data_IF_428040198313
#
_entry.id   IF_428040198313
#
_cell.length_a   1.000
_cell.length_b   1.000
_cell.length_c   1.000
_cell.angle_alpha   90.00
_cell.angle_beta   90.00
_cell.angle_gamma   90.00
#
_symmetry.space_group_name_H-M   'P 1'
#
loop_
_entity.id
_entity.type
_entity.pdbx_description
1 polymer ?
#
# COMPACT_ATOMS: atom_id res chain seq x y z
N UNK A 1 23.86 -15.85 -12.42
CA UNK A 1 23.03 -15.18 -12.26
C UNK A 1 22.74 -13.74 -12.10
N UNK A 2 22.06 -13.03 -12.58
CA UNK A 2 21.75 -11.39 -11.86
C UNK A 2 21.27 -11.66 -11.00
N UNK A 3 21.80 -10.80 -9.82
CA UNK A 3 21.11 -10.67 -8.67
C UNK A 3 19.80 -10.01 -8.74
N UNK A 4 19.11 -10.40 -8.14
CA UNK A 4 17.52 -9.80 -7.72
C UNK A 4 17.78 -8.54 -7.01
N UNK A 5 16.76 -7.58 -7.59
CA UNK A 5 16.63 -6.57 -6.95
C UNK A 5 15.97 -6.51 -5.49
N UNK A 6 16.72 -6.02 -4.55
CA UNK A 6 16.27 -6.13 -3.22
C UNK A 6 14.91 -5.23 -2.66
N UNK A 7 13.81 -5.51 -2.74
CA UNK A 7 12.66 -4.85 -2.41
C UNK A 7 12.72 -4.56 -0.62
N UNK A 8 12.47 -4.13 -0.04
CA UNK A 8 12.09 -3.84 1.30
C UNK A 8 10.63 -3.13 2.09
N UNK A 9 10.02 -2.34 1.03
CA UNK A 9 8.70 -1.93 1.23
C UNK A 9 7.99 -1.92 -0.42
N UNK A 10 6.58 -1.76 -0.25
CA UNK A 10 5.54 -1.60 -0.84
C UNK A 10 4.45 -0.36 -1.12
N UNK A 11 4.76 0.25 -2.10
CA UNK A 11 3.80 1.26 -2.04
C UNK A 11 2.54 1.12 -3.70
N UNK A 12 1.21 0.98 -2.95
CA UNK A 12 -0.02 0.72 -3.87
C UNK A 12 -0.91 1.59 -4.15
N UNK A 13 -0.90 1.89 -5.46
CA UNK A 13 -2.30 2.86 -6.14
C UNK A 13 -2.92 2.22 -6.99
N UNK A 14 -4.11 2.06 -6.89
CA UNK A 14 -4.83 1.97 -7.82
C UNK A 14 -6.50 1.86 -7.43
N UNK A 15 -7.71 1.59 -8.03
CA UNK A 15 -8.87 1.65 -8.34
C UNK A 15 -9.07 0.56 -6.70
N UNK A 16 -11.04 0.13 -7.37
CA UNK A 16 -11.32 -0.82 -6.81
C UNK A 16 -10.81 -1.86 -7.14
N UNK A 17 -10.54 -2.55 -7.90
CA UNK A 17 -9.30 -3.81 -8.15
C UNK A 17 -8.24 -4.24 -7.02
N UNK A 18 -8.11 -3.21 -6.38
CA UNK A 18 -6.81 -3.34 -5.14
C UNK A 18 -7.46 -2.31 -4.00
N UNK A 19 -8.40 -1.75 -4.01
CA UNK A 19 -9.24 -1.47 -3.08
C UNK A 19 -9.67 -2.66 -1.44
N UNK A 20 -8.56 -2.24 -0.66
CA UNK A 20 -8.48 -2.84 0.58
C UNK A 20 -9.68 -2.83 2.00
N UNK A 21 -10.67 -1.30 1.64
CA UNK A 21 -12.01 -1.09 1.88
C UNK A 21 -12.08 0.43 2.52
N UNK A 22 -10.96 1.36 1.74
CA UNK A 22 -11.05 2.68 1.80
C UNK A 22 -12.20 2.85 1.65
N UNK A 23 -12.55 2.99 0.49
CA UNK A 23 -14.25 3.47 -0.22
C UNK A 23 -15.18 2.73 0.75
N UNK A 24 -15.22 1.77 1.70
CA UNK A 24 -16.23 1.41 2.52
C UNK A 24 -16.20 2.43 3.38
N UNK A 25 -15.15 2.95 4.07
CA UNK A 25 -14.78 3.78 5.40
C UNK A 25 -14.70 5.58 5.01
N UNK A 26 -14.91 5.37 3.80
CA UNK A 26 -15.10 7.19 3.35
C UNK A 26 -16.28 7.46 3.37
N UNK A 27 -16.02 8.87 4.16
CA UNK A 27 -17.88 9.76 4.23
C UNK A 27 -17.51 10.61 3.14
N UNK A 28 -18.64 10.76 2.20
CA UNK A 28 -18.33 12.44 1.52
C UNK A 28 -19.09 13.64 2.63
N UNK A 29 -18.16 14.35 2.76
CA UNK A 29 -18.49 15.73 3.18
C UNK A 29 -18.75 15.56 4.84
N UNK A 30 -18.05 14.29 5.07
CA UNK A 30 -17.86 13.76 6.44
C UNK A 30 -18.58 12.88 7.08
N UNK A 31 -20.01 13.20 6.09
CA UNK A 31 -21.51 12.55 7.00
C UNK A 31 -22.15 11.81 6.32
N UNK A 32 -21.81 11.48 4.31
CA UNK A 32 -22.49 10.76 3.60
C UNK A 32 -21.53 9.53 3.44
N UNK A 33 -22.18 8.47 4.09
CA UNK A 33 -21.31 6.37 3.96
C UNK A 33 -20.90 6.52 1.99
N UNK A 34 -19.57 6.31 1.69
CA UNK A 34 -19.52 5.77 0.62
C UNK A 34 -20.06 5.24 0.07
N UNK A 35 -20.14 3.84 0.78
CA UNK A 35 -20.83 2.10 1.39
C UNK A 35 -21.79 1.99 0.30
N UNK A 36 -22.75 3.17 0.67
CA UNK A 36 -23.81 2.98 0.10
C UNK A 36 -24.40 3.96 -1.31
N UNK A 37 -23.19 4.52 -1.54
CA UNK A 37 -23.01 5.35 -2.89
C UNK A 37 -22.14 4.56 -3.68
N UNK A 38 -21.51 3.33 -3.31
CA UNK A 38 -20.36 2.87 -4.38
C UNK A 38 -20.79 1.69 -4.40
N UNK A 39 -22.12 0.90 -4.36
CA UNK A 39 -22.88 -0.73 -4.11
C UNK A 39 -22.00 -1.51 -3.37
N UNK A 40 -20.89 -1.42 -2.39
CA UNK A 40 -20.43 -2.08 -1.29
C UNK A 40 -21.40 -2.25 -0.27
N UNK A 41 -22.56 -1.76 -0.17
CA UNK A 41 -23.52 -1.78 0.74
C UNK A 41 -24.16 -3.44 1.46
N UNK A 42 -24.21 -4.42 0.71
CA UNK A 42 -24.78 -5.67 0.34
C UNK A 42 -24.14 -6.89 -0.09
N UNK A 43 -22.88 -6.69 -1.14
CA UNK A 43 -22.52 -7.67 -1.86
C UNK A 43 -20.21 -7.35 -1.37
N UNK A 44 -20.12 -6.42 -0.56
CA UNK A 44 -19.10 -6.50 0.00
C UNK A 44 -18.20 -6.97 1.54
N UNK A 45 -17.84 -8.38 1.05
CA UNK A 45 -17.40 -8.55 2.73
C UNK A 45 -16.24 -7.86 2.64
N UNK A 46 -16.28 -7.16 4.00
CA UNK A 46 -14.74 -6.51 4.35
C UNK A 46 -14.71 -5.21 4.03
N UNK A 47 -15.76 -4.75 2.94
CA UNK A 47 -15.70 -3.04 2.01
C UNK A 47 -14.98 -3.39 1.14
N UNK A 48 -14.10 -4.73 0.22
CA UNK A 48 -13.65 -4.39 -0.88
C UNK A 48 -14.85 -4.89 -2.35
N UNK A 49 -14.20 -4.51 -3.24
CA UNK A 49 -15.24 -4.64 -4.85
C UNK A 49 -15.20 -5.98 -4.89
N UNK A 50 -15.11 -7.19 -4.11
CA UNK A 50 -15.30 -8.53 -4.35
C UNK A 50 -15.68 -9.62 -3.09
N UNK A 51 -15.91 -10.90 -3.57
CA UNK A 51 -16.47 -11.58 -2.46
C UNK A 51 -15.20 -11.87 -1.39
N UNK A 52 -14.32 -11.43 -0.76
CA UNK A 52 -13.22 -11.76 -0.28
C UNK A 52 -12.04 -10.52 -0.66
N UNK A 53 -10.69 -10.98 0.04
CA UNK A 53 -9.65 -10.42 -0.99
C UNK A 53 -9.31 -10.01 -2.00
N UNK A 54 -8.47 -9.02 -2.08
CA UNK A 54 -7.97 -8.24 -3.62
C UNK A 54 -6.91 -9.45 -3.44
N UNK A 55 -6.07 -8.95 -5.17
CA UNK A 55 -5.14 -9.52 -5.25
C UNK A 55 -3.75 -8.83 -4.15
N UNK A 56 -4.02 -7.70 -4.32
CA UNK A 56 -3.00 -6.97 -3.37
C UNK A 56 -3.05 -7.55 -1.62
N UNK A 57 -4.11 -7.78 -1.22
CA UNK A 57 -4.39 -8.36 0.02
C UNK A 57 -3.56 -9.85 -0.04
N UNK A 58 -3.92 -10.67 -1.09
CA UNK A 58 -2.97 -12.38 -1.33
C UNK A 58 -1.89 -11.81 -1.06
N UNK A 59 -1.00 -10.75 -2.12
CA UNK A 59 0.35 -10.19 -2.42
C UNK A 59 1.03 -10.04 -1.18
N UNK A 60 0.45 -9.31 0.08
CA UNK A 60 0.50 -8.72 1.18
C UNK A 60 0.88 -9.85 1.88
N UNK A 61 0.02 -10.75 1.95
CA UNK A 61 0.27 -12.41 3.01
C UNK A 61 1.14 -13.08 2.53
N UNK A 62 1.31 -13.37 1.11
CA UNK A 62 2.43 -13.87 0.52
C UNK A 62 3.62 -13.40 0.95
N UNK A 63 3.95 -12.16 0.67
CA UNK A 63 5.35 -11.56 1.52
C UNK A 63 5.46 -11.68 3.15
N UNK A 64 4.33 -11.26 3.57
CA UNK A 64 4.51 -11.44 4.98
C UNK A 64 4.96 -13.00 5.65
N UNK A 65 4.09 -14.06 4.48
CA UNK A 65 4.51 -15.60 4.86
C UNK A 65 5.94 -15.58 4.75
N UNK A 66 6.37 -14.87 3.55
CA UNK A 66 7.80 -15.48 3.11
C UNK A 66 9.08 -15.23 4.36
N UNK A 67 8.47 -13.43 4.75
CA UNK A 67 9.53 -13.09 5.83
C UNK A 67 9.68 -14.66 6.68
N UNK A 68 8.50 -14.73 7.14
CA UNK A 68 8.35 -15.68 8.40
C UNK A 68 8.98 -16.97 8.40
N UNK A 69 8.80 -17.64 7.01
CA UNK A 69 9.48 -19.14 6.31
C UNK A 69 10.79 -18.64 6.44
N UNK A 70 11.48 -17.48 5.77
CA UNK A 70 12.81 -17.31 5.95
C UNK A 70 13.28 -16.47 7.39
N UNK A 71 12.57 -15.98 8.40
CA UNK A 71 13.03 -16.69 9.25
C UNK A 71 13.45 -17.35 10.51
N UNK A 72 11.98 -18.43 10.52
CA UNK A 72 11.53 -19.51 10.78
C UNK A 72 13.12 -20.69 10.30
N UNK A 73 13.56 -20.71 8.83
CA UNK A 73 14.51 -21.19 8.07
C UNK A 73 16.06 -20.37 8.78
N UNK A 74 16.16 -19.48 8.84
CA UNK A 74 17.32 -19.06 9.54
C UNK A 74 17.57 -18.98 10.95
N UNK A 75 16.55 -19.24 11.82
CA UNK A 75 16.63 -19.10 13.28
C UNK A 75 16.54 -20.12 13.84
N UNK A 76 15.96 -21.39 13.29
CA UNK A 76 15.20 -22.29 13.60
C UNK A 76 16.17 -23.44 12.86
N UNK A 77 16.61 -23.22 11.87
CA UNK A 77 17.06 -24.38 10.85
C UNK A 77 15.55 -24.95 10.36
N UNK A 78 14.79 -24.91 10.48
CA UNK A 78 13.53 -25.65 10.03
C UNK A 78 13.16 -25.77 8.17
N UNK A 79 12.93 -26.64 8.06
CA UNK A 79 12.44 -27.42 6.75
C UNK A 79 11.49 -26.27 5.96
N UNK A 80 10.80 -26.40 4.81
CA UNK A 80 9.63 -25.89 4.18
C UNK A 80 8.87 -26.94 4.85
N UNK A 81 8.77 -28.49 4.83
CA UNK A 81 8.26 -29.78 5.07
C UNK A 81 7.89 -29.13 6.79
N UNK A 82 8.73 -29.10 7.14
CA UNK A 82 8.95 -28.79 8.81
C UNK A 82 7.86 -28.10 9.23
N UNK A 83 8.24 -26.39 8.49
CA UNK A 83 7.20 -25.35 8.57
C UNK A 83 5.71 -26.24 8.06
N UNK A 84 5.42 -27.01 7.38
CA UNK A 84 3.94 -27.49 6.82
C UNK A 84 3.83 -28.15 7.83
N UNK A 85 4.50 -29.16 8.13
CA UNK A 85 3.65 -30.02 9.45
C UNK A 85 3.78 -29.63 10.12
N UNK A 86 4.03 -28.60 10.82
CA UNK A 86 3.87 -27.79 12.50
C UNK A 86 2.85 -27.10 12.35
N UNK A 87 2.42 -26.51 10.74
CA UNK A 87 0.71 -25.52 10.82
C UNK A 87 -0.50 -26.87 10.73
N UNK A 88 -0.11 -27.82 10.42
CA UNK A 88 -0.91 -28.94 10.34
C UNK A 88 -1.13 -29.47 11.47
N UNK A 89 -0.28 -29.88 12.11
CA UNK A 89 -0.21 -30.31 13.58
C UNK A 89 -0.35 -29.40 14.46
N UNK A 90 -0.80 -27.83 14.44
CA UNK A 90 -1.27 -26.70 14.86
C UNK A 90 0.03 -26.39 16.36
N UNK A 91 1.36 -26.48 16.04
CA UNK A 91 2.33 -26.06 16.99
C UNK A 91 2.37 -24.56 16.99
N UNK A 92 1.97 -24.89 18.48
CA UNK A 92 1.77 -23.34 19.32
C UNK A 92 2.63 -21.90 18.87
N UNK A 93 4.16 -22.63 18.97
CA UNK A 93 4.84 -21.43 18.56
C UNK A 93 5.20 -20.93 16.77
N UNK A 94 5.03 -22.38 16.14
CA UNK A 94 4.94 -21.80 15.19
C UNK A 94 3.48 -20.89 14.26
N UNK A 95 1.97 -21.22 14.64
CA UNK A 95 1.16 -20.95 14.24
C UNK A 95 1.06 -19.36 14.86
N UNK A 96 1.49 -19.38 15.96
CA UNK A 96 1.45 -18.11 16.93
C UNK A 96 2.74 -16.86 15.65
N UNK A 97 3.27 -17.52 15.21
CA UNK A 97 4.42 -17.06 14.46
C UNK A 97 3.52 -16.19 13.19
N UNK A 98 3.13 -16.95 12.67
CA UNK A 98 2.28 -16.75 11.66
C UNK A 98 0.88 -15.62 11.64
N UNK A 99 -0.01 -16.25 12.95
CA UNK A 99 -1.10 -15.55 13.38
C UNK A 99 -1.20 -13.96 13.99
N UNK A 100 0.15 -13.52 14.84
CA UNK A 100 0.56 -12.51 15.54
C UNK A 100 1.54 -11.19 14.83
N UNK A 101 1.90 -11.81 13.34
CA UNK A 101 3.48 -11.28 12.90
C UNK A 101 2.88 -10.10 12.07
N UNK A 102 1.54 -10.19 11.28
CA UNK A 102 0.68 -9.22 10.69
C UNK A 102 -0.93 -9.19 10.57
N UNK A 103 -1.41 -8.33 10.04
CA UNK A 103 -2.87 -8.27 10.20
C UNK A 103 -3.27 -7.30 8.94
N UNK A 104 -4.37 -7.67 8.45
CA UNK A 104 -4.84 -7.11 6.90
C UNK A 104 -6.11 -5.73 6.87
N UNK A 105 -6.47 -5.93 8.57
CA UNK A 105 -7.46 -5.33 8.85
C UNK A 105 -7.41 -3.83 8.40
N UNK A 106 -6.01 -2.88 8.50
CA UNK A 106 -5.75 -1.73 8.34
C UNK A 106 -5.37 -1.49 6.49
N UNK A 107 -6.80 -0.74 6.12
CA UNK A 107 -6.46 -0.99 4.87
C UNK A 107 -5.58 0.47 4.29
N UNK A 108 -5.18 1.06 5.08
CA UNK A 108 -3.96 2.01 4.80
C UNK A 108 -2.92 1.62 4.84
N UNK A 109 -2.27 0.62 5.50
CA UNK A 109 -1.06 0.15 5.69
C UNK A 109 -0.89 -1.89 6.01
N UNK A 110 0.04 -2.47 5.18
CA UNK A 110 0.65 -3.41 6.07
C UNK A 110 1.71 -3.72 6.91
N UNK A 111 1.79 -3.74 8.20
CA UNK A 111 2.45 -4.08 9.03
C UNK A 111 3.15 -5.29 8.98
N UNK A 112 4.10 -5.81 9.21
CA UNK A 112 5.23 -6.98 10.04
C UNK A 112 5.62 -6.72 10.84
N UNK A 113 5.16 -7.44 12.40
CA UNK A 113 5.91 -7.14 13.51
C UNK A 113 6.13 -5.91 13.50
N UNK A 114 4.95 -5.48 13.53
CA UNK A 114 5.26 -3.34 13.56
C UNK A 114 5.63 -2.79 12.50
N UNK A 115 6.35 -3.27 12.10
CA UNK A 115 6.94 -2.85 10.57
C UNK A 115 6.34 -2.26 9.59
N UNK A 116 5.97 -1.06 9.19
CA UNK A 116 5.35 -1.10 8.00
C UNK A 116 6.62 -1.32 7.07
N UNK A 117 5.51 -2.21 5.78
CA UNK A 117 6.49 -2.59 4.81
C UNK A 117 5.32 -2.22 3.40
N UNK A 118 3.84 -2.43 3.11
CA UNK A 118 2.82 -1.33 2.56
C UNK A 118 2.41 -0.58 2.89
N UNK A 119 2.38 0.69 2.12
CA UNK A 119 1.35 1.52 1.99
C UNK A 119 0.81 1.53 1.19
N UNK A 120 -0.93 1.58 1.31
CA UNK A 120 -1.96 1.75 0.38
C UNK A 120 -2.59 3.03 -0.53
N UNK A 121 -2.60 3.05 -1.31
CA UNK A 121 -3.30 4.44 -1.70
C UNK A 121 -4.62 4.30 -3.12
N UNK A 122 -4.96 2.89 -2.78
CA UNK A 122 -5.74 1.92 -3.49
C UNK A 122 -7.20 2.71 -3.09
N UNK A 123 -8.03 3.38 -3.92
CA UNK A 123 -9.61 3.57 -3.67
C UNK A 123 -10.66 3.60 -4.74
N UNK A 124 -11.75 2.92 -4.47
CA UNK A 124 -12.73 2.44 -5.45
C UNK A 124 -13.21 3.68 -6.21
N UNK A 125 -13.22 3.24 -7.68
CA UNK A 125 -13.26 4.71 -8.65
C UNK A 125 -12.56 6.00 -8.44
N UNK A 126 -11.22 5.14 -8.33
CA UNK A 126 -9.99 5.87 -8.56
C UNK A 126 -9.56 5.80 -10.41
N UNK A 127 -9.71 7.15 -10.08
CA UNK A 127 -9.33 7.19 -11.91
C UNK A 127 -7.67 8.21 -12.19
N UNK A 128 -7.02 7.64 -13.09
CA UNK A 128 -5.75 8.19 -13.71
C UNK A 128 -5.58 9.73 -13.91
N UNK A 129 -6.63 10.17 -14.58
CA UNK A 129 -6.60 11.44 -14.91
C UNK A 129 -7.72 12.27 -13.80
N UNK A 130 -7.33 13.76 -13.63
CA UNK A 130 -8.27 14.49 -12.76
C UNK A 130 -9.60 15.10 -13.83
N UNK A 131 -10.62 14.30 -13.29
CA UNK A 131 -11.45 14.90 -13.51
C UNK A 131 -12.61 16.19 -13.14
N UNK A 132 -12.15 16.21 -12.22
CA UNK A 132 -13.28 17.74 -10.66
C UNK A 132 -13.44 18.19 -11.65
N UNK A 133 -13.33 19.31 -12.82
CA UNK A 133 -13.21 20.39 -13.21
C UNK A 133 -13.94 20.03 -14.55
N UNK A 134 -13.94 18.74 -15.35
CA UNK A 134 -14.57 18.56 -16.63
C UNK A 134 -16.64 18.61 -16.27
N UNK A 135 -16.76 19.16 -17.39
CA UNK A 135 -18.28 19.32 -17.55
C UNK A 135 -18.88 18.26 -17.82
N UNK A 136 -20.10 17.21 -17.03
CA UNK A 136 -20.84 16.38 -17.65
C UNK A 136 -22.31 16.77 -17.51
N UNK A 137 -22.56 16.72 -18.73
CA UNK A 137 -24.53 16.77 -18.92
C UNK A 137 -25.44 15.83 -17.89
N UNK A 138 -24.40 14.60 -17.97
CA UNK A 138 -25.05 13.73 -16.63
C UNK A 138 -24.63 14.25 -14.83
N UNK A 139 -25.39 14.43 -13.99
CA UNK A 139 -25.71 14.82 -12.77
C UNK A 139 -24.66 13.82 -12.18
N UNK A 140 -24.97 12.78 -12.47
CA UNK A 140 -24.32 11.82 -11.11
C UNK A 140 -22.77 11.48 -11.92
N UNK A 141 -22.88 11.66 -12.93
CA UNK A 141 -21.38 11.37 -13.46
C UNK A 141 -20.13 13.05 -13.00
N UNK A 142 -21.04 14.23 -13.18
CA UNK A 142 -20.49 15.26 -12.54
C UNK A 142 -20.31 14.94 -10.90
N UNK A 143 -20.91 14.37 -10.62
CA UNK A 143 -20.90 14.00 -8.75
C UNK A 143 -19.21 13.44 -8.98
N UNK A 144 -19.74 12.38 -9.77
CA UNK A 144 -18.48 11.24 -9.27
C UNK A 144 -17.37 11.77 -10.06
N UNK A 145 -17.46 12.47 -11.17
CA UNK A 145 -15.74 13.50 -11.35
C UNK A 145 -15.61 14.39 -10.37
N UNK A 146 -16.40 15.02 -9.08
CA UNK A 146 -15.53 15.15 -8.33
C UNK A 146 -15.36 14.90 -7.29
N UNK A 147 -15.98 13.91 -6.60
CA UNK A 147 -15.72 13.06 -5.50
C UNK A 147 -14.53 12.11 -5.27
N UNK A 148 -14.71 11.09 -6.52
CA UNK A 148 -13.17 10.38 -7.06
C UNK A 148 -11.97 10.52 -6.80
N UNK A 149 -11.18 10.34 -6.46
CA UNK A 149 -9.27 10.38 -6.39
C UNK A 149 -8.78 10.34 -7.87
N UNK A 150 -7.95 10.96 -7.64
CA UNK A 150 -6.84 10.79 -9.24
C UNK A 150 -5.90 10.38 -8.79
N UNK A 151 -5.16 10.08 -9.21
CA UNK A 151 -3.71 9.42 -9.07
C UNK A 151 -3.02 11.07 -8.54
N UNK A 152 -3.26 11.93 -9.00
CA UNK A 152 -2.61 13.49 -8.54
C UNK A 152 -2.85 13.78 -7.11
N UNK A 153 -4.25 12.95 -6.75
CA UNK A 153 -4.49 13.39 -5.18
C UNK A 153 -3.81 12.27 -4.35
N UNK A 154 -3.64 11.45 -4.85
CA UNK A 154 -2.95 9.71 -4.24
C UNK A 154 -1.06 10.79 -4.02
N UNK A 155 -0.88 11.03 -5.35
CA UNK A 155 0.46 11.52 -5.19
C UNK A 155 0.72 12.77 -4.27
N UNK A 156 -0.50 13.55 -3.89
CA UNK A 156 -0.24 14.63 -2.75
C UNK A 156 -0.69 13.75 -1.52
N UNK A 157 -1.35 12.82 -1.42
CA UNK A 157 -1.49 11.91 -0.14
C UNK A 157 -0.07 11.58 -0.30
N UNK A 158 0.81 10.73 -0.74
CA UNK A 158 1.92 9.98 -0.34
C UNK A 158 3.37 11.09 0.01
N UNK A 159 3.19 11.69 -0.91
CA UNK A 159 4.14 13.29 -0.15
C UNK A 159 3.59 13.38 1.18
N UNK A 160 2.57 13.78 1.32
CA UNK A 160 1.89 14.21 3.17
C UNK A 160 2.41 13.23 4.00
N UNK A 161 2.41 11.85 3.40
CA UNK A 161 2.87 10.88 4.57
C UNK A 161 4.28 10.56 4.63
N UNK A 162 4.65 10.79 3.44
CA UNK A 162 6.14 10.69 3.15
C UNK A 162 6.89 11.45 4.45
N UNK A 163 6.73 12.87 4.12
CA UNK A 163 7.05 13.87 5.64
C UNK A 163 6.63 13.30 7.11
N UNK A 164 5.28 13.44 7.00
CA UNK A 164 4.82 12.49 8.06
C UNK A 164 5.48 11.48 8.68
N UNK A 165 5.83 10.38 7.94
CA UNK A 165 6.50 9.12 8.24
C UNK A 165 7.79 9.33 8.27
N UNK A 166 8.81 10.23 8.04
CA UNK A 166 10.03 11.02 7.73
C UNK A 166 10.64 9.83 6.74
N UNK A 167 10.24 9.48 5.82
CA UNK A 167 10.33 8.00 4.90
C UNK A 167 12.13 8.47 3.89
N UNK A 168 13.11 7.85 4.19
CA UNK A 168 14.29 8.34 3.92
C UNK A 168 14.48 8.38 2.49
N UNK A 169 15.35 8.82 1.58
CA UNK A 169 15.66 8.29 0.18
C UNK A 169 15.72 6.92 0.17
N UNK A 170 16.76 5.99 0.92
CA UNK A 170 17.28 4.66 0.91
C UNK A 170 15.91 3.86 1.38
N UNK A 171 14.88 4.48 2.26
CA UNK A 171 13.23 3.68 1.80
C UNK A 171 12.71 3.70 0.45
N UNK A 172 12.65 4.90 0.32
CA UNK A 172 12.12 5.40 -0.82
C UNK A 172 12.43 4.76 -2.39
N UNK A 173 14.23 4.51 -2.36
CA UNK A 173 14.68 3.96 -3.20
C UNK A 173 15.15 2.11 -3.07
N UNK A 174 14.16 1.69 -2.06
CA UNK A 174 13.85 0.48 -2.03
C UNK A 174 12.69 0.29 -2.07
N UNK A 175 12.20 1.37 -2.03
CA UNK A 175 9.88 0.62 -2.14
C UNK A 175 10.02 -0.06 -3.63
N UNK A 176 9.05 -1.01 -3.72
CA UNK A 176 8.40 -0.98 -5.00
C UNK A 176 7.11 0.05 -5.34
N UNK A 177 6.68 0.88 -6.21
CA UNK A 177 5.35 1.36 -6.45
C UNK A 177 4.71 0.10 -7.64
N UNK A 178 3.44 -0.37 -6.95
CA UNK A 178 2.83 -1.25 -7.73
C UNK A 178 1.67 0.20 -8.67
N UNK A 179 0.90 0.18 -9.29
CA UNK A 179 0.10 1.07 -9.81
C UNK A 179 -0.43 0.62 -11.10
N UNK A 180 -2.13 0.10 -10.35
CA UNK A 180 -2.99 -0.04 -11.39
C UNK A 180 -4.19 1.01 -11.34
N UNK A 181 -3.91 1.94 -12.33
CA UNK A 181 -5.43 2.74 -12.76
C UNK A 181 -5.57 3.05 -14.26
N UNK A 182 -6.56 3.07 -14.23
CA UNK A 182 -7.40 3.78 -16.00
C UNK A 182 -8.70 3.39 -15.97
N UNK A 183 -9.24 2.07 -15.52
CA UNK A 183 -10.50 1.25 -15.97
C UNK A 183 -11.62 2.55 -15.73
N UNK A 184 -11.31 3.12 -14.56
CA UNK A 184 -12.44 4.63 -14.22
C UNK A 184 -12.28 5.48 -15.30
N UNK A 185 -11.61 5.69 -16.01
CA UNK A 185 -11.16 6.60 -17.03
C UNK A 185 -11.99 6.12 -18.11
N UNK A 186 -12.19 5.02 -18.20
CA UNK A 186 -13.12 4.85 -19.54
C UNK A 186 -14.24 4.15 -19.06
N UNK A 187 -14.47 3.67 -18.29
CA UNK A 187 -16.20 3.06 -17.57
C UNK A 187 -16.76 3.73 -16.52
N UNK A 188 -16.31 4.67 -16.03
CA UNK A 188 -16.60 5.25 -14.53
C UNK A 188 -16.94 6.44 -14.89
N UNK A 189 -16.26 7.67 -14.87
CA UNK A 189 -16.08 8.87 -14.95
C UNK A 189 -16.40 9.79 -16.32
N UNK A 190 -16.59 8.69 -17.75
CA UNK A 190 -16.97 9.16 -18.82
C UNK A 190 -18.24 8.20 -19.18
N UNK A 191 -18.73 8.59 -19.91
CA UNK A 191 -20.37 7.98 -20.34
C UNK A 191 -20.10 6.94 -21.42
N UNK A 192 -18.82 6.77 -22.02
CA UNK A 192 -18.39 6.08 -23.41
C UNK A 192 -17.03 5.48 -23.03
N UNK A 193 -16.21 4.83 -23.42
CA UNK A 193 -14.64 4.75 -23.82
C UNK A 193 -14.49 5.84 -25.14
N UNK A 194 -13.39 6.07 -24.93
CA UNK A 194 -12.64 6.74 -26.02
C UNK A 194 -11.60 6.89 -25.92
N UNK A 195 -10.81 7.10 -27.59
CA UNK A 195 -9.07 7.41 -27.17
C UNK A 195 -8.69 8.26 -26.82
N UNK A 196 -9.51 9.59 -26.84
CA UNK A 196 -9.27 10.55 -26.13
C UNK A 196 -8.51 10.36 -24.78
N UNK A 197 -9.88 9.58 -23.80
CA UNK A 197 -9.64 9.52 -22.29
C UNK A 197 -8.31 8.55 -21.87
N UNK A 198 -8.38 7.72 -23.01
CA UNK A 198 -7.06 6.97 -22.98
C UNK A 198 -5.71 7.74 -23.15
N UNK A 199 -5.13 8.28 -23.70
CA UNK A 199 -4.38 9.34 -24.39
C UNK A 199 -4.35 10.23 -23.17
N UNK A 200 -5.69 10.72 -22.25
CA UNK A 200 -5.39 11.30 -20.84
C UNK A 200 -5.03 10.95 -19.78
N UNK A 201 -5.52 9.17 -19.79
CA UNK A 201 -5.06 8.48 -18.61
C UNK A 201 -3.58 8.34 -18.63
N UNK A 202 -3.08 7.20 -19.99
CA UNK A 202 -1.68 7.12 -19.67
C UNK A 202 -0.38 8.41 -20.20
N UNK A 203 -1.11 9.79 -20.08
CA UNK A 203 -0.34 11.29 -19.83
C UNK A 203 -0.59 11.03 -18.37
N UNK A 204 -1.44 11.05 -17.23
CA UNK A 204 -1.87 11.15 -16.18
C UNK A 204 -0.82 10.23 -15.00
N UNK A 205 -1.03 8.94 -15.83
CA UNK A 205 0.30 7.94 -15.82
C UNK A 205 1.74 7.80 -15.48
N UNK A 206 2.21 8.88 -16.48
CA UNK A 206 3.48 9.01 -16.56
C UNK A 206 4.09 10.45 -15.78
N UNK A 207 3.01 11.18 -16.27
CA UNK A 207 3.30 12.17 -15.33
C UNK A 207 3.15 12.06 -13.53
N UNK A 208 2.63 10.90 -13.25
CA UNK A 208 2.56 10.29 -11.75
C UNK A 208 4.00 9.50 -11.43
N UNK A 209 4.51 8.80 -12.21
CA UNK A 209 5.56 7.98 -12.44
C UNK A 209 6.96 9.13 -12.31
N UNK A 210 7.03 10.11 -12.92
CA UNK A 210 7.66 11.05 -13.19
C UNK A 210 7.85 12.28 -11.69
N UNK A 211 6.78 12.34 -11.23
CA UNK A 211 6.66 12.78 -9.85
C UNK A 211 7.42 12.29 -8.96
N UNK A 212 7.26 10.97 -8.95
CA UNK A 212 7.45 9.82 -7.95
C UNK A 212 8.88 9.57 -7.88
N UNK A 213 9.73 9.64 -9.24
CA UNK A 213 10.91 9.65 -9.55
C UNK A 213 11.79 10.83 -9.02
N UNK A 214 11.31 12.04 -9.00
CA UNK A 214 11.39 13.14 -8.34
C UNK A 214 11.64 13.07 -6.79
N UNK A 215 10.87 12.56 -6.25
CA UNK A 215 10.98 12.32 -5.03
C UNK A 215 11.95 11.51 -4.69
N UNK A 216 12.13 10.44 -5.09
CA UNK A 216 13.56 9.60 -4.99
C UNK A 216 12.78 8.01 -5.18
N UNK A 217 11.52 7.37 -5.51
CA UNK A 217 11.79 6.23 -5.92
C UNK A 217 11.98 6.11 -7.22
N UNK A 218 12.49 4.43 -7.49
CA UNK A 218 13.31 3.80 -7.94
C UNK A 218 12.81 2.69 -8.95
N UNK A 219 11.86 1.87 -8.43
CA UNK A 219 11.08 0.79 -8.97
C UNK A 219 9.83 0.92 -9.06
N UNK A 220 9.14 0.55 -10.20
CA UNK A 220 7.32 0.65 -11.03
C UNK A 220 7.32 -0.41 -11.46
N UNK A 221 6.23 -0.87 -11.21
CA UNK A 221 5.51 -1.77 -12.09
C UNK A 221 3.77 -1.09 -12.43
N UNK A 222 3.74 -0.77 -13.19
CA UNK A 222 2.67 -0.40 -14.13
C UNK A 222 1.01 -1.80 -14.80
N UNK A 223 0.41 -1.50 -14.24
CA UNK A 223 -0.60 -2.78 -14.67
C UNK A 223 -1.21 -2.01 -16.26
N UNK A 224 -1.31 -2.90 -16.98
CA UNK A 224 -2.66 -2.79 -18.18
C UNK A 224 -3.43 -2.96 -17.84
N UNK A 225 -4.43 -2.59 -18.68
CA UNK A 225 -5.79 -2.83 -18.24
C UNK A 225 -6.10 -4.49 -18.88
N UNK A 226 -6.93 -4.75 -17.86
CA UNK A 226 -8.20 -6.02 -18.51
C UNK A 226 -8.45 -5.71 -19.47
N UNK A 227 -9.17 -6.45 -20.61
CA UNK A 227 -9.94 -6.32 -21.65
C UNK A 227 -11.61 -5.56 -20.95
N UNK A 228 -12.04 -5.01 -20.78
CA UNK A 228 -13.18 -4.31 -20.29
C UNK A 228 -14.88 -4.95 -21.13
N UNK A 229 -14.27 -4.92 -22.04
CA UNK A 229 -15.32 -5.30 -22.98
C UNK A 229 -15.95 -6.97 -22.87
N UNK A 230 -15.35 -7.35 -22.24
CA UNK A 230 -15.61 -8.77 -21.85
C UNK A 230 -16.45 -9.21 -20.56
N UNK A 231 -16.23 -7.62 -19.74
CA UNK A 231 -17.21 -7.65 -18.51
C UNK A 231 -18.72 -7.78 -18.89
N UNK A 232 -19.48 -8.53 -17.71
CA UNK A 232 -21.13 -8.54 -17.90
C UNK A 232 -21.90 -7.05 -18.42
N UNK A 233 -20.75 -6.58 -17.81
CA UNK A 233 -21.51 -4.77 -17.99
C UNK A 233 -21.66 -5.11 -19.71
N UNK A 234 -20.53 -4.80 -20.44
CA UNK A 234 -20.14 -4.60 -22.17
C UNK A 234 -21.06 -5.97 -22.97
N UNK A 235 -20.53 -7.46 -22.13
CA UNK A 235 -21.28 -8.22 -22.94
C UNK A 235 -22.95 -7.94 -22.49
N UNK A 236 -23.67 -7.79 -22.18
CA UNK A 236 -24.83 -7.21 -22.09
C UNK A 236 -25.70 -6.25 -22.54
N UNK A 237 -24.49 -5.41 -23.16
CA UNK A 237 -25.01 -4.02 -24.09
C UNK A 237 -24.39 -4.33 -25.09
N UNK A 238 -24.82 -2.45 -25.75
CA UNK A 238 -24.41 -2.75 -27.62
C UNK A 238 -23.16 -3.57 -28.03
N UNK A 239 -23.11 -4.13 -29.45
CA UNK A 239 -22.06 -4.24 -29.80
C UNK A 239 -21.05 -3.24 -30.23
N UNK A 240 -22.00 -1.88 -30.81
CA UNK A 240 -20.90 -0.56 -30.81
C UNK A 240 -20.46 -0.18 -29.66
N UNK A 241 -20.62 -0.10 -28.49
CA UNK A 241 -20.67 -0.47 -26.79
C UNK A 241 -18.94 -1.21 -26.75
N UNK A 242 -19.40 -2.59 -26.85
CA UNK A 242 -18.41 -3.29 -26.19
C UNK A 242 -17.07 -3.19 -27.43
N UNK A 243 -17.32 -2.97 -28.88
CA UNK A 243 -16.43 -2.75 -29.93
C UNK A 243 -15.54 -1.46 -29.59
N UNK A 244 -16.07 -0.71 -29.22
CA UNK A 244 -15.00 0.80 -29.14
C UNK A 244 -14.55 0.48 -27.64
N UNK A 245 -15.10 -0.29 -26.28
CA UNK A 245 -14.67 -0.17 -25.02
C UNK A 245 -12.97 -1.88 -25.44
N UNK A 246 -13.25 -2.78 -26.29
CA UNK A 246 -12.41 -3.36 -26.58
C UNK A 246 -10.94 -2.63 -27.24
N UNK A 247 -11.40 -1.91 -28.56
CA UNK A 247 -10.38 -1.05 -28.88
C UNK A 247 -9.78 -0.35 -28.11
N UNK A 248 -10.61 0.26 -27.50
CA UNK A 248 -9.53 1.72 -26.50
C UNK A 248 -8.79 0.83 -25.19
N UNK A 249 -9.59 -0.34 -25.11
CA UNK A 249 -8.39 -1.67 -24.26
C UNK A 249 -7.21 -1.68 -24.67
N UNK A 250 -7.21 -2.67 -26.05
CA UNK A 250 -6.10 -2.74 -27.06
C UNK A 250 -5.02 -1.47 -27.10
N UNK A 251 -5.79 -0.36 -27.16
CA UNK A 251 -4.81 1.02 -27.53
C UNK A 251 -4.07 1.57 -25.93
N UNK A 252 -5.16 1.47 -25.23
CA UNK A 252 -4.52 1.61 -23.83
C UNK A 252 -3.11 0.73 -23.37
N UNK A 253 -3.20 -0.40 -23.56
CA UNK A 253 -2.16 -1.29 -23.11
C UNK A 253 -1.04 -1.06 -24.32
N UNK A 254 -1.06 -0.78 -25.93
CA UNK A 254 -0.22 -0.18 -26.32
C UNK A 254 1.08 0.76 -25.63
N UNK A 255 -0.35 1.95 -25.43
CA UNK A 255 0.17 3.43 -25.25
C UNK A 255 0.93 3.21 -24.01
N UNK A 256 0.31 2.64 -23.03
CA UNK A 256 1.37 2.23 -21.35
C UNK A 256 2.79 1.25 -22.01
N UNK A 257 2.54 0.37 -22.76
CA UNK A 257 4.12 -0.01 -23.38
C UNK A 257 4.95 0.54 -23.91
N UNK A 258 4.39 1.85 -24.72
CA UNK A 258 5.60 2.96 -25.84
C UNK A 258 5.84 3.72 -24.66
N UNK A 259 4.75 4.27 -23.51
CA UNK A 259 5.14 5.03 -22.94
C UNK A 259 5.99 5.00 -21.18
N UNK A 260 6.22 3.26 -20.78
CA UNK A 260 7.28 2.52 -19.96
C UNK A 260 8.35 2.64 -20.68
N UNK A 261 8.36 2.00 -22.28
CA UNK A 261 9.85 2.04 -22.53
C UNK A 261 10.73 3.64 -22.97
N UNK A 262 9.47 4.42 -23.62
CA UNK A 262 10.21 5.94 -23.20
C UNK A 262 10.51 6.58 -21.74
N UNK A 263 9.85 6.30 -20.42
CA UNK A 263 10.26 6.18 -19.21
C UNK A 263 11.65 5.96 -18.64
N UNK A 264 11.61 4.26 -19.20
CA UNK A 264 12.76 3.35 -18.71
C UNK A 264 14.26 4.26 -19.48
N UNK A 265 13.95 4.62 -20.90
CA UNK A 265 14.84 5.66 -21.19
C UNK A 265 15.63 6.90 -21.20
N UNK A 266 14.70 7.14 -20.23
CA UNK A 266 14.80 8.36 -19.46
C UNK A 266 15.21 8.63 -18.09
N UNK A 267 15.31 7.18 -17.64
CA UNK A 267 15.75 7.07 -16.54
C UNK A 267 16.16 6.06 -16.28
N UNK A 268 17.84 6.09 -16.33
CA UNK A 268 18.86 4.83 -16.48
C UNK A 268 18.66 4.07 -14.80
N UNK A 269 18.37 5.28 -14.02
CA UNK A 269 18.53 4.77 -12.53
C UNK A 269 17.64 3.84 -11.99
N UNK A 270 16.34 3.89 -13.04
CA UNK A 270 14.76 3.12 -12.33
C UNK A 270 14.70 2.28 -13.04
N UNK A 271 13.81 1.11 -12.65
CA UNK A 271 13.33 0.00 -12.89
C UNK A 271 11.89 0.19 -13.25
N UNK A 272 11.28 0.45 -14.48
CA UNK A 272 9.82 0.63 -14.84
C UNK A 272 9.54 -0.65 -15.76
N UNK A 273 8.40 -1.11 -15.09
CA UNK A 273 7.94 -2.68 -15.72
C UNK A 273 6.47 -2.54 -15.93
N UNK A 274 5.93 -3.13 -17.59
CA UNK A 274 4.43 -3.45 -17.39
C UNK A 274 4.23 -4.41 -16.96
N UNK A 275 3.14 -4.84 -15.90
CA UNK A 275 2.54 -6.13 -15.66
C UNK A 275 1.44 -6.43 -17.24
N UNK A 276 1.38 -7.50 -17.56
CA UNK A 276 0.46 -7.85 -18.36
C UNK A 276 -0.50 -8.45 -17.52
N UNK A 277 -1.34 -8.00 -17.09
CA UNK A 277 -3.00 -8.41 -16.53
C UNK A 277 -3.89 -8.68 -17.86
N UNK A 278 -3.77 -8.00 -19.11
CA UNK A 278 -4.48 -8.62 -20.12
C UNK A 278 -4.46 -9.89 -20.72
N UNK A 279 -3.45 -10.42 -20.27
CA UNK A 279 -3.07 -11.64 -21.07
C UNK A 279 -3.53 -12.65 -20.28
N UNK A 280 -3.72 -12.08 -19.23
CA UNK A 280 -3.58 -13.28 -17.91
C UNK A 280 -5.39 -13.23 -18.10
N UNK A 281 -5.87 -12.47 -18.07
CA UNK A 281 -7.81 -12.40 -18.15
C UNK A 281 -7.79 -12.92 -19.44
N UNK A 282 -7.46 -12.86 -20.23
CA UNK A 282 -7.69 -13.46 -21.68
C UNK A 282 -8.18 -14.66 -21.94
N UNK A 283 -6.43 -15.44 -21.00
CA UNK A 283 -6.19 -16.75 -21.33
C UNK A 283 -7.37 -17.26 -20.16
N UNK A 284 -7.73 -16.16 -18.94
CA UNK A 284 -8.85 -17.78 -17.79
C UNK A 284 -10.13 -17.34 -18.84
N UNK A 285 -10.41 -16.26 -19.65
CA UNK A 285 -11.92 -16.10 -20.56
C UNK A 285 -11.89 -17.00 -21.43
N UNK A 286 -10.77 -17.94 -21.92
CA UNK A 286 -10.33 -18.46 -23.37
C UNK A 286 -10.56 -19.75 -22.91
N UNK A 287 -9.56 -20.07 -22.25
CA UNK A 287 -9.11 -21.41 -21.27
C UNK A 287 -9.78 -21.65 -20.06
N UNK A 288 -11.19 -21.49 -19.80
CA UNK A 288 -11.61 -21.38 -18.20
C UNK A 288 -11.10 -22.78 -17.29
N UNK A 289 -11.77 -23.67 -17.77
CA UNK A 289 -10.80 -25.38 -17.74
C UNK A 289 -10.15 -25.54 -16.95
N UNK A 290 -8.77 -24.70 -17.40
CA UNK A 290 -7.37 -24.66 -16.97
C UNK A 290 -7.40 -23.78 -15.77
N UNK A 291 -8.45 -23.20 -15.50
CA UNK A 291 -7.88 -22.29 -14.15
C UNK A 291 -9.38 -22.69 -12.91
N UNK A 292 -9.87 -23.82 -12.81
CA UNK A 292 -11.41 -24.07 -12.69
C UNK A 292 -12.24 -23.47 -13.04
N UNK A 293 -12.30 -22.91 -13.93
CA UNK A 293 -13.59 -21.67 -14.11
C UNK A 293 -14.61 -22.70 -14.90
N UNK A 294 -15.65 -22.26 -15.00
CA UNK A 294 -16.67 -23.18 -15.87
C UNK A 294 -17.20 -21.93 -16.88
N UNK A 295 -16.74 -22.96 -18.01
CA UNK A 295 -17.33 -22.06 -19.63
C UNK A 295 -18.86 -21.36 -19.62
N UNK A 296 -19.70 -21.72 -18.94
CA UNK A 296 -21.21 -21.19 -18.37
C UNK A 296 -21.17 -19.94 -17.68
N UNK A 297 -20.42 -19.90 -16.99
CA UNK A 297 -20.41 -18.86 -15.54
C UNK A 297 -19.60 -17.55 -16.07
N UNK A 298 -18.67 -17.91 -17.45
CA UNK A 298 -17.51 -16.99 -17.13
C UNK A 298 -17.64 -15.24 -17.52
N UNK A 299 -19.32 -15.29 -18.25
CA UNK A 299 -19.76 -14.37 -18.50
C UNK A 299 -21.01 -13.53 -17.46
N UNK A 300 -21.27 -13.93 -16.68
CA UNK A 300 -22.02 -14.19 -15.46
C UNK A 300 -21.88 -13.46 -14.48
N UNK A 301 -22.14 -11.98 -13.94
CA UNK A 301 -22.05 -11.93 -12.75
C UNK A 301 -22.62 -12.35 -11.62
N UNK A 302 -22.00 -13.21 -11.16
CA UNK A 302 -22.40 -13.84 -9.74
C UNK A 302 -23.31 -13.64 -8.62
N UNK A 303 -23.58 -11.83 -8.37
CA UNK A 303 -23.95 -11.58 -7.45
C UNK A 303 -25.34 -11.28 -7.86
N UNK A 304 -26.03 -11.48 -9.29
CA UNK A 304 -27.32 -11.52 -10.09
C UNK A 304 -27.69 -13.25 -10.51
N UNK A 305 -26.96 -14.04 -10.12
CA UNK A 305 -26.94 -15.36 -11.02
C UNK A 305 -27.84 -16.57 -10.02
N UNK A 306 -28.74 -17.35 -10.35
CA UNK A 306 -29.17 -18.22 -9.62
C UNK A 306 -28.01 -18.75 -8.72
N UNK A 307 -27.42 -18.89 -8.35
CA UNK A 307 -25.90 -19.70 -7.72
C UNK A 307 -25.79 -18.87 -6.68
N UNK A 308 -26.36 -17.54 -6.55
CA UNK A 308 -25.69 -16.98 -5.67
C UNK A 308 -26.58 -16.94 -4.30
N UNK A 309 -25.70 -17.52 -3.37
CA UNK A 309 -25.84 -17.78 -2.00
C UNK A 309 -25.06 -16.65 -0.65
N UNK A 310 -25.61 -15.85 0.14
CA UNK A 310 -24.75 -15.57 1.01
C UNK A 310 -24.88 -16.31 2.30
N UNK A 311 -24.07 -16.99 2.70
CA UNK A 311 -23.80 -18.07 4.26
C UNK A 311 -24.24 -17.08 5.08
N UNK A 312 -24.45 -18.14 6.31
CA UNK A 312 -24.73 -17.43 7.31
C UNK A 312 -23.83 -16.31 8.36
N UNK A 313 -22.51 -16.70 7.70
CA UNK A 313 -21.35 -16.48 8.56
C UNK A 313 -20.17 -15.04 7.39
N UNK A 314 -21.52 -14.64 6.53
CA UNK A 314 -21.75 -13.62 5.51
C UNK A 314 -20.70 -13.83 4.39
N UNK A 315 -20.15 -14.90 4.10
CA UNK A 315 -19.34 -15.68 2.84
C UNK A 315 -19.79 -15.85 2.14
N UNK A 316 -19.44 -15.47 0.87
CA UNK A 316 -20.37 -15.91 -0.83
C UNK A 316 -19.29 -16.80 -1.82
N UNK A 317 -18.81 -18.39 -1.44
CA UNK A 317 -17.67 -18.39 -2.24
C UNK A 317 -18.25 -18.45 -3.99
N UNK A 318 -17.65 -18.06 -4.63
CA UNK A 318 -18.20 -17.63 -6.31
C UNK A 318 -17.66 -18.94 -7.13
N UNK A 319 -17.68 -20.50 -6.72
CA UNK A 319 -16.86 -21.15 -7.27
C UNK A 319 -17.29 -21.31 -8.98
N UNK A 320 -16.19 -21.67 -9.45
CA UNK A 320 -16.44 -21.00 -11.18
C UNK A 320 -16.57 -20.01 -11.88
N UNK A 321 -17.19 -18.89 -11.24
CA UNK A 321 -17.08 -17.50 -11.79
C UNK A 321 -15.82 -16.45 -11.82
N UNK A 322 -15.99 -15.98 -12.49
CA UNK A 322 -14.86 -14.96 -12.99
C UNK A 322 -15.55 -13.92 -12.69
N UNK A 323 -16.27 -13.16 -12.47
CA UNK A 323 -17.51 -11.95 -12.48
C UNK A 323 -18.20 -12.40 -10.67
N UNK A 324 -17.86 -11.16 -9.87
CA UNK A 324 -18.48 -10.61 -8.94
C UNK A 324 -19.36 -10.43 -9.05
N UNK A 325 -19.66 -8.89 -9.57
CA UNK A 325 -20.51 -8.20 -10.40
C UNK A 325 -20.59 -7.69 -11.59
N UNK A 326 -21.21 -7.06 -12.26
CA UNK A 326 -21.36 -6.15 -13.49
C UNK A 326 -19.81 -6.53 -14.36
N UNK A 327 -18.60 -5.69 -13.04
CA UNK A 327 -17.44 -5.25 -13.53
C UNK A 327 -15.84 -6.23 -12.96
N UNK A 328 -16.14 -5.99 -11.50
CA UNK A 328 -15.62 -6.76 -10.97
C UNK A 328 -15.03 -8.04 -10.43
N UNK A 329 -13.92 -9.06 -10.28
CA UNK A 329 -13.38 -10.09 -10.30
C UNK A 329 -13.83 -11.01 -9.14
N UNK A 330 -13.85 -11.88 -9.40
CA UNK A 330 -14.14 -12.74 -7.76
C UNK A 330 -12.74 -13.18 -7.43
N UNK A 331 -12.98 -13.35 -6.05
CA UNK A 331 -11.95 -13.16 -4.82
C UNK A 331 -10.70 -14.98 -5.57
N UNK A 332 -11.47 -15.58 -6.42
CA UNK A 332 -10.67 -16.57 -6.72
C UNK A 332 -9.76 -16.00 -7.68
N UNK A 333 -10.38 -15.53 -8.82
CA UNK A 333 -9.50 -14.53 -9.93
C UNK A 333 -8.53 -13.95 -9.37
N UNK A 334 -9.03 -13.01 -8.49
CA UNK A 334 -7.83 -12.29 -7.35
C UNK A 334 -6.72 -12.86 -6.89
N UNK A 335 -6.73 -14.13 -6.14
CA UNK A 335 -5.78 -14.66 -6.37
C UNK A 335 -5.03 -15.43 -6.90
N UNK A 336 -5.66 -15.75 -8.54
CA UNK A 336 -5.21 -16.26 -9.52
C UNK A 336 -4.23 -14.84 -9.90
N UNK A 337 -4.48 -13.69 -10.41
CA UNK A 337 -3.98 -12.12 -10.11
C UNK A 337 -2.61 -12.17 -9.40
N UNK A 338 -2.71 -12.54 -8.32
CA UNK A 338 -1.67 -12.30 -6.98
C UNK A 338 -0.35 -13.48 -7.54
N UNK A 339 -1.05 -14.59 -7.41
CA UNK A 339 -0.39 -15.57 -8.22
C UNK A 339 0.93 -15.61 -9.53
N UNK A 340 -0.24 -14.95 -10.79
CA UNK A 340 0.64 -14.69 -11.73
C UNK A 340 1.66 -13.27 -11.67
N UNK A 341 1.28 -12.50 -10.41
CA UNK A 341 2.07 -11.44 -10.31
C UNK A 341 3.36 -12.14 -10.16
N UNK A 342 3.28 -12.49 -8.51
CA UNK A 342 4.35 -13.23 -8.04
C UNK A 342 5.22 -14.43 -9.09
N UNK A 343 4.67 -15.11 -9.92
CA UNK A 343 5.80 -15.69 -11.00
C UNK A 343 6.50 -15.18 -11.98
N UNK A 344 5.74 -14.08 -12.39
CA UNK A 344 6.21 -13.12 -13.12
C UNK A 344 7.65 -12.27 -12.79
N UNK A 345 7.18 -11.97 -11.27
CA UNK A 345 8.30 -11.24 -10.72
C UNK A 345 9.61 -11.56 -9.61
N UNK A 346 8.89 -12.76 -9.32
CA UNK A 346 10.16 -13.50 -8.24
C UNK A 346 12.00 -13.55 -8.59
N UNK A 347 11.47 -13.64 -10.30
CA UNK A 347 12.85 -13.88 -10.49
C UNK A 347 13.95 -12.11 -10.47
N UNK A 348 12.98 -11.43 -10.38
CA UNK A 348 13.66 -10.39 -10.68
C UNK A 348 13.38 -9.27 -9.39
N UNK A 349 12.86 -10.05 -8.50
CA UNK A 349 12.68 -8.97 -7.01
C UNK A 349 13.03 -9.80 -6.12
N UNK A 350 13.75 -10.05 -4.94
CA UNK A 350 14.15 -10.39 -3.52
C UNK A 350 13.11 -9.21 -2.83
N UNK A 351 12.34 -9.91 -2.19
CA UNK A 351 11.51 -9.11 -0.93
C UNK A 351 12.11 -9.58 0.47
N UNK A 352 12.00 -8.40 0.96
CA UNK A 352 13.34 -9.03 2.41
C UNK A 352 11.74 -8.00 3.20
N UNK A 353 12.03 -8.51 4.47
CA UNK A 353 11.26 -7.97 5.46
C UNK A 353 11.84 -6.87 5.90
N UNK A 354 11.13 -5.42 6.20
CA UNK A 354 11.98 -4.40 6.50
C UNK A 354 12.62 -4.28 7.70
N UNK A 355 13.87 -3.70 7.52
CA UNK A 355 14.58 -3.67 9.09
C UNK A 355 13.93 -2.50 10.30
N UNK A 356 14.00 -3.23 11.57
CA UNK A 356 13.98 -2.04 12.32
C UNK A 356 15.11 -1.69 12.23
N UNK A 357 14.78 -0.15 12.97
CA UNK A 357 16.37 0.70 12.98
C UNK A 357 16.61 0.33 14.47
N UNK A 358 18.14 0.16 14.32
CA UNK A 358 18.41 -0.42 15.96
C UNK A 358 19.04 1.11 16.91
N UNK A 359 19.56 1.11 17.54
CA UNK A 359 19.22 2.06 18.63
C UNK A 359 20.94 3.15 18.12
N UNK A 360 21.60 2.85 17.46
CA UNK A 360 22.90 3.15 16.96
C UNK A 360 22.13 4.65 15.13
N UNK A 361 21.49 3.80 14.73
CA UNK A 361 20.29 4.31 13.66
C UNK A 361 19.44 5.65 14.11
N UNK A 362 18.93 5.50 15.34
CA UNK A 362 17.59 5.99 16.08
C UNK A 362 18.45 7.17 16.40
N UNK A 363 19.84 6.92 16.99
CA UNK A 363 20.54 7.97 17.56
C UNK A 363 21.34 9.16 16.81
N UNK A 364 21.43 8.33 15.31
CA UNK A 364 21.72 9.18 14.48
C UNK A 364 20.97 10.21 13.90
N UNK A 365 19.51 9.21 13.61
CA UNK A 365 18.80 10.15 13.30
C UNK A 365 18.13 11.45 14.13
N UNK A 366 17.96 11.11 15.74
CA UNK A 366 17.92 12.29 16.53
C UNK A 366 19.11 13.43 16.61
N UNK A 367 20.40 13.14 16.20
CA UNK A 367 20.94 14.21 16.13
C UNK A 367 20.97 14.82 14.90
N UNK A 368 20.83 14.05 13.67
CA UNK A 368 20.50 15.09 12.54
C UNK A 368 19.48 16.28 12.88
N UNK A 369 18.27 15.31 13.39
CA UNK A 369 17.29 16.78 13.41
C UNK A 369 17.64 17.29 14.23
N UNK A 370 17.98 17.15 15.55
CA UNK A 370 18.53 18.16 16.34
C UNK A 370 19.27 19.36 15.60
N UNK A 371 20.29 19.17 14.61
CA UNK A 371 20.94 19.56 13.60
C UNK A 371 20.54 20.71 12.94
N UNK A 372 19.11 19.77 12.07
CA UNK A 372 18.49 20.52 11.22
C UNK A 372 17.06 21.65 11.77
N UNK A 373 16.68 21.30 13.34
CA UNK A 373 16.48 22.40 13.89
C UNK A 373 17.12 23.91 14.38
N UNK A 374 18.33 23.57 14.75
CA UNK A 374 19.04 24.55 15.35
C UNK A 374 19.87 25.31 13.87
N UNK A 375 19.59 24.74 12.67
CA UNK A 375 20.09 25.86 11.54
C UNK A 375 19.04 26.55 11.09
N UNK A 376 17.63 25.97 10.89
CA UNK A 376 16.66 26.29 10.95
C UNK A 376 16.13 27.61 11.89
N UNK A 377 16.76 27.82 12.80
CA UNK A 377 16.05 28.95 13.77
C UNK A 377 17.43 30.04 14.30
N UNK A 378 18.68 29.24 13.30
CA UNK A 378 19.66 30.62 13.76
C UNK A 378 19.03 31.88 13.19
N UNK A 379 18.51 32.47 12.67
CA UNK A 379 17.54 33.55 12.32
C UNK A 379 16.57 34.03 13.17
N UNK A 380 15.89 33.07 14.39
CA UNK A 380 14.88 33.88 14.51
C UNK A 380 15.20 34.27 16.22
N UNK A 381 14.53 35.54 16.40
CA UNK A 381 15.05 36.56 17.77
C UNK A 381 14.77 35.66 19.40
N UNK A 382 13.79 34.63 19.05
CA UNK A 382 13.21 34.13 20.07
C UNK A 382 13.14 32.63 20.26
N UNK A 383 14.50 32.04 19.96
CA UNK A 383 15.05 30.45 19.91
C UNK A 383 15.68 29.98 20.93
N UNK A 384 14.97 29.57 22.33
CA UNK A 384 15.58 28.78 22.98
C UNK A 384 16.54 27.51 22.84
N UNK A 385 17.01 27.77 23.16
CA UNK A 385 18.16 26.25 22.55
C UNK A 385 18.11 25.41 23.89
N UNK A 386 18.00 24.04 23.72
CA UNK A 386 17.81 23.08 24.67
C UNK A 386 19.03 23.44 25.78
N UNK A 387 18.53 23.40 27.21
CA UNK A 387 19.41 23.70 28.11
C UNK A 387 20.31 22.31 28.25
N UNK A 388 19.72 21.25 28.00
CA UNK A 388 20.21 19.77 28.56
C UNK A 388 20.43 19.00 27.25
N UNK A 389 20.51 19.03 26.02
CA UNK A 389 20.72 18.40 24.70
C UNK A 389 22.20 17.72 24.91
N UNK A 390 22.92 19.11 25.42
CA UNK A 390 24.40 18.60 25.66
C UNK A 390 24.74 17.04 26.54
N UNK A 391 24.03 17.09 27.22
CA UNK A 391 23.37 16.24 27.96
C UNK A 391 23.70 14.74 28.17
N UNK A 392 22.81 14.65 27.03
CA UNK A 392 22.69 12.95 26.34
C UNK A 392 24.20 12.61 25.79
N UNK A 393 24.25 11.75 26.59
CA UNK A 393 25.92 10.94 26.09
C UNK A 393 25.47 9.68 25.43
N UNK A 394 25.43 9.38 23.99
CA UNK A 394 25.45 8.42 22.94
C UNK A 394 26.02 7.70 22.83
N UNK A 395 27.08 7.89 23.64
CA UNK A 395 28.03 6.29 23.92
C UNK A 395 26.89 5.34 24.38
N UNK A 396 26.57 5.87 25.63
CA UNK A 396 25.44 5.16 26.43
C UNK A 396 24.34 3.95 25.50
N UNK A 397 24.46 3.12 26.11
CA UNK A 397 23.44 2.10 25.52
C UNK A 397 21.91 2.31 26.52
N UNK A 398 21.98 3.46 27.34
CA UNK A 398 20.40 4.43 27.63
C UNK A 398 20.03 5.08 26.97
N UNK A 399 20.53 5.84 25.85
CA UNK A 399 20.75 7.10 25.45
C UNK A 399 19.13 7.70 24.62
N UNK A 400 18.74 5.83 24.72
CA UNK A 400 17.30 6.32 23.81
C UNK A 400 16.06 6.29 25.25
N UNK A 401 16.32 5.88 26.67
CA UNK A 401 15.63 6.26 27.77
C UNK A 401 16.39 7.56 27.89
N UNK A 402 17.47 7.88 27.91
CA UNK A 402 17.68 8.62 28.62
C UNK A 402 16.92 10.23 27.50
N UNK A 403 16.79 10.40 26.34
CA UNK A 403 16.19 10.99 25.62
C UNK A 403 14.37 10.84 25.92
N UNK A 404 13.84 9.66 26.17
CA UNK A 404 12.47 9.99 25.96
C UNK A 404 12.46 10.08 27.78
N UNK A 405 13.13 10.03 29.18
CA UNK A 405 12.96 10.81 29.77
C UNK A 405 13.05 12.69 30.15
N UNK A 406 13.99 12.79 28.99
CA UNK A 406 13.83 14.34 28.85
C UNK A 406 12.91 14.86 28.08
N UNK A 407 12.65 14.60 27.23
CA UNK A 407 11.04 14.98 26.13
C UNK A 407 9.52 14.74 26.87
N UNK A 408 9.81 13.09 27.49
CA UNK A 408 8.38 13.01 28.21
C UNK A 408 8.35 13.42 29.91
N UNK A 409 9.22 13.07 30.64
CA UNK A 409 8.65 13.02 32.10
C UNK A 409 9.81 14.37 32.54
N UNK A 410 10.29 15.21 32.02
CA UNK A 410 11.22 16.57 31.82
C UNK A 410 10.42 17.65 31.32
N UNK A 411 9.83 16.93 30.40
CA UNK A 411 8.83 18.38 29.61
C UNK A 411 9.91 19.13 28.74
N UNK A 412 11.40 18.52 28.14
CA UNK A 412 11.96 19.69 27.80
C UNK A 412 11.18 19.71 26.22
N UNK A 413 10.73 21.18 26.16
CA UNK A 413 9.94 21.14 24.72
C UNK A 413 10.69 21.18 22.89
N UNK A 414 12.61 21.43 23.36
CA UNK A 414 13.28 20.81 22.29
C UNK A 414 13.10 19.53 22.03
N UNK A 415 13.63 18.42 22.93
CA UNK A 415 13.50 17.08 23.09
C UNK A 415 12.40 16.12 22.36
N UNK A 416 11.25 17.30 23.11
CA UNK A 416 9.75 16.41 23.01
C UNK A 416 9.78 16.88 21.17
N UNK A 417 9.87 18.11 20.63
CA UNK A 417 9.56 18.41 19.39
C UNK A 417 10.46 17.71 18.46
N UNK A 418 11.58 17.36 18.92
CA UNK A 418 12.70 16.52 17.68
C UNK A 418 11.66 14.97 18.05
N UNK A 419 11.33 14.48 18.77
CA UNK A 419 10.99 13.22 19.20
C UNK A 419 9.54 13.35 18.11
N UNK A 420 8.57 14.44 17.96
CA UNK A 420 7.41 14.20 17.42
C UNK A 420 7.85 14.53 15.91
N UNK A 421 8.84 15.19 15.63
CA UNK A 421 9.50 15.52 14.44
C UNK A 421 10.28 14.30 13.74
N UNK A 422 10.05 12.74 14.76
CA UNK A 422 10.67 11.87 13.88
C UNK A 422 9.83 11.04 13.88
N UNK A 423 8.90 11.12 14.72
CA UNK A 423 7.51 9.92 14.79
C UNK A 423 7.75 9.09 15.53
N UNK A 424 8.61 9.31 16.36
CA UNK A 424 8.97 8.38 17.68
C UNK A 424 7.83 8.52 19.35
N UNK A 425 7.38 9.69 18.41
CA UNK A 425 6.09 10.19 19.66
C UNK A 425 4.71 10.30 19.02
N UNK A 426 3.80 10.15 19.66
CA UNK A 426 2.93 10.77 18.84
C UNK A 426 2.24 12.47 19.30
N UNK A 427 1.11 13.07 18.87
CA UNK A 427 1.14 14.56 19.37
C UNK A 427 0.74 14.51 20.86
N UNK A 428 0.39 13.14 21.66
CA UNK A 428 -0.33 13.63 22.70
C UNK A 428 1.06 12.78 23.80
N UNK A 429 2.26 12.84 23.10
CA UNK A 429 3.52 12.17 23.84
C UNK A 429 3.58 10.91 24.29
N UNK A 430 2.70 9.98 23.63
CA UNK A 430 2.42 8.41 23.48
C UNK A 430 4.09 8.16 23.12
N UNK A 431 5.05 7.15 23.74
CA UNK A 431 6.46 6.31 22.33
C UNK A 431 5.25 5.50 21.54
N UNK A 432 5.67 5.72 20.55
CA UNK A 432 5.10 5.07 19.10
C UNK A 432 6.29 3.54 19.73
N UNK A 433 4.88 2.30 20.03
CA UNK A 433 4.71 1.40 20.53
C UNK A 433 6.01 0.14 18.97
N UNK A 434 6.11 0.58 18.19
CA UNK A 434 6.35 -0.09 16.79
C UNK A 434 7.51 0.40 16.17
N UNK A 435 8.42 1.28 17.20
CA UNK A 435 10.08 1.11 17.06
C UNK A 435 10.19 -0.06 17.84
N UNK A 436 10.35 -0.98 18.49
CA UNK A 436 11.02 -1.81 19.57
C UNK A 436 12.26 -1.42 20.18
N UNK A 437 13.71 -0.40 19.79
CA UNK A 437 13.97 -0.25 20.59
C UNK A 437 13.69 0.84 21.41
N UNK A 438 12.67 1.95 20.92
CA UNK A 438 12.28 2.75 21.80
C UNK A 438 11.62 2.59 22.56
N UNK A 439 10.85 1.26 22.37
CA UNK A 439 9.74 0.56 23.02
C UNK A 439 10.16 -0.17 24.67
N UNK A 440 11.25 -1.02 23.97
CA UNK A 440 12.55 -1.53 25.27
C UNK A 440 13.20 -0.06 25.90
N UNK A 441 13.16 1.06 25.64
CA UNK A 441 13.47 1.91 26.28
C UNK A 441 12.63 2.73 26.99
N UNK A 442 11.41 2.65 26.73
CA UNK A 442 10.17 3.07 27.43
C UNK A 442 10.08 2.36 28.11
N UNK A 443 10.39 0.94 28.49
CA UNK A 443 10.39 -0.46 29.67
C UNK A 443 11.35 -0.32 30.76
N UNK A 444 12.16 0.31 30.49
CA UNK A 444 13.69 0.55 31.09
C UNK A 444 13.33 2.16 32.06
N UNK A 445 12.65 2.94 31.19
CA UNK A 445 12.31 3.81 31.94
C UNK A 445 11.52 3.53 33.17
N UNK A 446 10.50 2.60 32.56
CA UNK A 446 9.32 2.74 33.72
C UNK A 446 9.75 1.88 34.79
N UNK A 447 11.09 1.10 34.97
CA UNK A 447 11.60 0.00 36.05
C UNK A 447 12.93 1.10 36.61
N UNK A 448 13.33 2.09 36.44
CA UNK A 448 14.49 3.00 36.63
C UNK A 448 13.86 3.67 38.00
N UNK A 449 14.01 3.44 39.45
CA UNK A 449 13.95 4.61 39.99
C UNK A 449 14.86 5.83 39.95
N UNK A 450 15.79 5.76 39.60
CA UNK A 450 16.73 7.26 38.88
C UNK A 450 17.71 6.99 37.54
N UNK A 451 17.82 7.57 36.85
CA UNK A 451 18.33 7.98 35.69
C UNK A 451 19.45 7.89 35.61
N UNK A 452 21.03 8.06 34.89
CA UNK A 452 22.42 7.66 34.83
C UNK A 452 22.76 9.15 35.06
N UNK A 453 22.14 10.19 35.03
CA UNK A 453 22.18 11.34 35.05
C UNK A 453 22.08 12.02 36.64
N UNK A 454 21.33 11.79 37.16
CA UNK A 454 20.61 12.15 39.01
C UNK A 454 22.17 12.66 39.57
N UNK A 455 23.15 12.01 39.31
CA UNK A 455 24.35 12.12 39.72
C UNK A 455 25.19 13.15 39.70
N UNK A 456 24.73 14.42 38.35
CA UNK A 456 25.43 15.12 38.24
C UNK A 456 25.17 16.94 38.11
N UNK A 457 23.96 16.88 39.23
CA UNK A 457 23.24 17.89 39.53
C UNK A 457 24.05 18.54 40.70
N UNK A 458 25.15 17.97 41.28
CA UNK A 458 25.51 18.81 42.38
C UNK A 458 26.82 20.04 42.52
N UNK A 459 27.00 19.93 40.84
CA UNK A 459 28.33 20.88 40.98
C UNK A 459 27.98 21.91 40.46
N UNK A 460 26.74 22.81 39.78
CA UNK A 460 26.34 24.11 39.20
C UNK A 460 25.66 24.55 40.00
N UNK A 461 26.31 25.24 40.97
CA UNK A 461 25.37 26.81 41.97
C UNK A 461 25.87 27.82 41.20
#
# INVERSE_FOLDING_TARGET
MKEKLQITHILTMGDSLSDRGIMDERYLFGFIPMRRLSGLAKFSPQGRFTNGYTWDDRLSTAFANQFIIDDLKQKKHLTADDIADSIITHDRHIYSAFSQSYHLRDADMVQFRNLRFIRNYNEGGLSAHDYSWSPSYSLSRFVSRIILPSLADKFTQIVKDDNQFHISQDEKSSTLVLEWSGANDLITVNAKASFREVERAIQARVLNVNKLIAQGYRHFILFNLPDLSLTPRYQHGTEKARDITHRCCLYFNQLLDQACQQLKMQNANCTIRVFDINSSFTDMFNHPLKYHLEPEKIRQPYTTSPDFVLNANGTSPASGYIFWDDVHPTADIHAILADKFYDTFDSLYSFKMPKEKNEVELCMEFRKECQRLQQATQNKLFHRPSTVHHLLDFSKRTVLADILYLGLEKKDAYIANVMKNLGWVNQRGHVNPHITALYQAQKMLSNRQEPSFANRNHDIN
#
